data_IF_376983334636
#
_entry.id   IF_376983334636
#
_cell.length_a   1.000
_cell.length_b   1.000
_cell.length_c   1.000
_cell.angle_alpha   90.00
_cell.angle_beta   90.00
_cell.angle_gamma   90.00
#
_symmetry.space_group_name_H-M   'P 1'
#
loop_
_entity.id
_entity.type
_entity.pdbx_description
1 polymer ?
#
# COMPACT_ATOMS: atom_id res chain seq x y z
N UNK A 1 5.86 -13.52 13.99
CA UNK A 1 5.36 -12.41 14.99
C UNK A 1 5.13 -13.09 16.35
N UNK A 2 3.91 -14.29 16.31
CA UNK A 2 3.33 -14.13 17.64
C UNK A 2 5.28 -14.55 18.66
N UNK A 3 5.57 -15.39 18.62
CA UNK A 3 6.73 -15.93 19.56
C UNK A 3 7.68 -14.88 19.67
N UNK A 4 8.09 -13.69 18.56
CA UNK A 4 9.05 -12.78 18.84
C UNK A 4 8.19 -11.68 19.81
N UNK A 5 6.74 -11.51 19.60
CA UNK A 5 6.39 -10.84 21.01
C UNK A 5 6.71 -11.46 22.61
N UNK A 6 6.02 -12.42 22.46
CA UNK A 6 6.32 -13.24 23.45
C UNK A 6 7.41 -13.51 24.18
N UNK A 7 8.74 -13.61 23.48
CA UNK A 7 9.69 -13.65 24.03
C UNK A 7 10.38 -11.98 24.38
N UNK A 8 9.66 -10.87 24.03
CA UNK A 8 9.77 -9.25 24.80
C UNK A 8 8.60 -9.44 25.65
N UNK A 9 8.46 -10.05 26.13
CA UNK A 9 6.98 -10.09 27.20
C UNK A 9 5.72 -9.76 26.78
N UNK A 10 5.44 -9.31 25.24
CA UNK A 10 3.75 -8.89 24.82
C UNK A 10 3.47 -10.36 24.45
N UNK A 11 2.03 -10.44 25.17
CA UNK A 11 1.41 -11.30 25.03
C UNK A 11 0.47 -11.34 23.99
N UNK A 12 0.78 -12.84 22.95
CA UNK A 12 0.15 -12.73 22.03
C UNK A 12 -1.10 -13.67 21.51
N UNK A 13 -2.30 -13.41 20.67
CA UNK A 13 -2.83 -14.51 20.10
C UNK A 13 -2.93 -14.42 18.57
N UNK A 14 -3.34 -15.32 17.73
CA UNK A 14 -3.61 -15.31 16.55
C UNK A 14 -4.24 -16.02 16.06
N UNK A 15 -5.17 -15.08 15.39
CA UNK A 15 -6.43 -15.54 14.86
C UNK A 15 -6.73 -15.06 13.23
N UNK A 16 -7.49 -15.61 12.42
CA UNK A 16 -7.70 -15.37 10.64
C UNK A 16 -9.17 -15.75 10.76
N UNK A 17 -9.89 -13.88 11.32
CA UNK A 17 -11.30 -14.37 11.24
C UNK A 17 -11.71 -13.71 9.37
N UNK A 18 -12.94 -14.25 8.75
CA UNK A 18 -13.16 -14.13 7.58
C UNK A 18 -13.55 -12.66 7.45
N UNK A 19 -14.04 -11.76 8.36
CA UNK A 19 -13.72 -10.46 8.07
C UNK A 19 -12.76 -9.89 8.55
N UNK A 20 -11.54 -9.96 8.58
CA UNK A 20 -10.29 -9.63 9.30
C UNK A 20 -10.18 -7.85 8.48
N UNK A 21 -10.35 -7.86 7.48
CA UNK A 21 -10.11 -6.62 6.52
C UNK A 21 -11.41 -5.24 7.09
N UNK A 22 -12.73 -5.74 7.29
CA UNK A 22 -13.60 -4.78 8.32
C UNK A 22 -13.34 -4.39 9.23
N UNK A 23 -12.81 -5.18 10.41
CA UNK A 23 -12.47 -5.64 11.67
C UNK A 23 -10.96 -4.32 11.65
N UNK A 24 -10.28 -4.12 10.74
CA UNK A 24 -9.31 -3.67 10.76
C UNK A 24 -10.00 -1.81 10.17
N UNK A 25 -10.63 -1.45 9.51
CA UNK A 25 -11.15 -0.43 9.10
C UNK A 25 -12.04 -0.05 9.34
N UNK A 26 -12.34 -0.64 10.85
CA UNK A 26 -13.65 -0.60 11.64
C UNK A 26 -12.94 0.16 12.85
N UNK A 27 -11.83 -0.06 13.06
CA UNK A 27 -11.22 0.26 14.26
C UNK A 27 -11.35 -1.08 15.14
N UNK A 28 -11.86 -2.40 15.08
CA UNK A 28 -12.30 -3.12 15.98
C UNK A 28 -10.78 -4.38 16.63
N UNK A 29 -10.16 -4.33 15.21
CA UNK A 29 -8.60 -5.16 15.28
C UNK A 29 -7.63 -4.26 16.63
N UNK A 30 -7.15 -4.82 17.43
CA UNK A 30 -6.18 -4.94 18.44
C UNK A 30 -4.71 -4.85 17.21
N UNK A 31 -4.21 -5.45 16.57
CA UNK A 31 -3.19 -5.24 16.02
C UNK A 31 -3.67 -6.22 14.69
N UNK A 32 -3.21 -6.03 13.28
CA UNK A 32 -3.54 -6.70 11.95
C UNK A 32 -2.43 -6.80 11.06
N UNK A 33 -1.74 -7.84 10.60
CA UNK A 33 -0.27 -7.67 9.35
C UNK A 33 -1.50 -7.52 7.86
N UNK A 34 -1.15 -6.24 7.58
CA UNK A 34 -1.51 -6.20 6.15
C UNK A 34 -0.90 -5.47 5.42
N UNK A 35 -0.77 -5.74 4.00
CA UNK A 35 -0.34 -5.21 2.60
C UNK A 35 -1.23 -3.82 2.68
N UNK A 36 -0.58 -2.99 2.37
CA UNK A 36 -0.95 -1.69 1.59
C UNK A 36 -0.31 -1.21 0.71
N UNK A 37 -1.07 -0.58 -0.80
CA UNK A 37 -0.44 -0.50 -1.58
C UNK A 37 -0.08 1.25 -1.68
N UNK A 38 0.96 1.82 -1.65
CA UNK A 38 1.41 3.05 -1.79
C UNK A 38 1.90 3.34 -2.95
N UNK A 39 2.99 4.37 -3.59
CA UNK A 39 3.11 4.99 -4.64
C UNK A 39 5.07 4.37 -5.15
N UNK A 40 5.20 4.41 -5.90
CA UNK A 40 6.59 3.82 -6.35
C UNK A 40 7.50 5.11 -7.32
N UNK A 41 6.51 6.14 -7.29
CA UNK A 41 7.48 7.38 -8.13
C UNK A 41 7.16 8.56 -7.61
N UNK A 42 6.54 8.97 -6.20
CA UNK A 42 6.23 10.46 -5.34
C UNK A 42 6.02 9.30 -3.99
N UNK A 43 6.25 10.57 -3.27
CA UNK A 43 5.95 10.08 -1.94
C UNK A 43 3.84 10.19 -1.65
N UNK A 44 3.38 10.10 -2.65
CA UNK A 44 1.68 11.21 -2.61
C UNK A 44 1.05 9.81 -1.91
N UNK A 45 0.74 8.85 -2.42
CA UNK A 45 -0.02 7.82 -2.21
C UNK A 45 0.32 6.99 -1.19
N UNK A 46 1.93 7.06 -0.66
CA UNK A 46 1.93 6.65 0.76
C UNK A 46 1.95 7.28 1.73
N UNK A 47 1.84 8.88 1.63
CA UNK A 47 1.71 9.52 2.08
C UNK A 47 -0.07 9.68 2.18
N UNK A 48 -0.82 9.64 1.59
CA UNK A 48 -2.38 9.09 1.69
C UNK A 48 -2.86 8.04 2.18
N UNK A 49 -2.22 7.43 2.33
CA UNK A 49 -2.29 6.32 3.25
C UNK A 49 -2.78 6.45 5.03
N UNK A 50 -2.42 7.61 5.43
CA UNK A 50 -2.22 8.30 6.38
C UNK A 50 -2.47 9.43 6.51
N UNK A 51 -3.55 10.41 5.85
CA UNK A 51 -4.09 11.11 6.02
C UNK A 51 -5.60 11.31 6.38
N UNK A 52 -5.70 12.01 7.46
CA UNK A 52 -6.68 11.92 8.35
C UNK A 52 -8.24 12.19 8.06
N UNK A 53 -8.15 11.42 7.32
CA UNK A 53 -9.74 11.22 7.20
C UNK A 53 -10.34 10.18 8.20
N UNK A 54 -11.80 10.48 8.53
CA UNK A 54 -12.29 8.98 9.24
C UNK A 54 -12.90 8.22 8.61
N UNK A 55 -11.91 7.23 8.48
CA UNK A 55 -11.92 5.65 8.24
C UNK A 55 -13.28 5.26 8.30
N UNK A 56 -13.77 5.16 9.25
CA UNK A 56 -15.55 5.07 9.12
C UNK A 56 -16.49 5.45 8.18
N UNK A 57 -16.19 7.25 7.63
CA UNK A 57 -16.49 7.62 6.77
C UNK A 57 -16.81 6.87 5.49
N UNK A 58 -15.60 6.31 4.91
CA UNK A 58 -15.29 5.42 3.99
C UNK A 58 -16.01 4.34 3.53
N UNK A 59 -16.67 3.80 4.12
CA UNK A 59 -17.36 2.59 4.64
C UNK A 59 -16.28 0.49 4.24
N UNK A 60 -16.67 0.10 4.33
CA UNK A 60 -15.59 -0.81 4.13
C UNK A 60 -14.86 -0.57 2.66
N UNK A 61 -13.68 -1.36 2.25
CA UNK A 61 -13.15 -1.19 1.48
C UNK A 61 -11.97 -0.66 1.34
N UNK A 62 -11.86 1.01 1.77
CA UNK A 62 -11.08 2.54 1.76
C UNK A 62 -9.57 1.38 2.37
N UNK A 63 -8.34 1.81 1.58
CA UNK A 63 -7.01 1.33 2.15
C UNK A 63 -6.59 3.63 2.66
N UNK A 64 -7.61 4.18 2.66
CA UNK A 64 -6.95 5.25 3.48
C UNK A 64 -7.30 5.54 4.87
N UNK A 65 -6.15 5.85 5.81
CA UNK A 65 -6.26 5.38 7.28
C UNK A 65 -7.09 4.55 7.48
N UNK A 66 -6.74 3.06 7.32
CA UNK A 66 -6.98 2.48 8.07
C UNK A 66 -6.55 1.59 9.50
N UNK A 67 -5.72 3.03 9.89
CA UNK A 67 -4.97 3.03 11.38
C UNK A 67 -4.99 3.81 12.02
N UNK A 68 -6.44 4.77 11.79
CA UNK A 68 -7.27 5.68 12.51
C UNK A 68 -6.32 6.53 12.82
N UNK A 69 -5.22 6.34 12.59
CA UNK A 69 -4.04 7.69 12.83
C UNK A 69 -4.78 9.25 12.24
N UNK A 70 -3.90 10.17 12.82
CA UNK A 70 -4.02 11.21 12.93
C UNK A 70 -3.17 12.59 13.15
N UNK A 71 -2.68 13.63 12.30
CA UNK A 71 -1.79 14.01 12.42
C UNK A 71 -1.83 15.43 11.66
N UNK A 72 -2.02 16.44 12.29
CA UNK A 72 -1.91 18.03 11.26
C UNK A 72 -1.10 18.30 10.59
N UNK A 73 -0.10 17.74 10.79
CA UNK A 73 1.36 18.42 9.87
C UNK A 73 1.53 17.59 9.05
N UNK A 74 1.32 16.31 9.37
CA UNK A 74 0.98 15.12 8.45
C UNK A 74 0.18 15.51 7.18
N UNK A 75 -1.34 15.91 7.43
CA UNK A 75 -1.99 16.55 6.11
C UNK A 75 -1.39 17.35 5.64
N UNK A 76 -1.15 18.38 5.91
CA UNK A 76 -0.47 19.64 5.42
C UNK A 76 0.94 18.91 4.65
N UNK A 77 1.65 18.20 4.84
CA UNK A 77 2.25 17.93 4.24
C UNK A 77 1.75 17.10 2.88
N UNK A 78 1.08 16.34 3.10
CA UNK A 78 0.08 15.69 2.07
C UNK A 78 0.01 16.34 0.96
N UNK A 79 -0.74 17.46 1.56
CA UNK A 79 -1.43 18.13 1.05
C UNK A 79 -0.83 19.19 0.09
N UNK A 80 0.76 19.67 0.44
CA UNK A 80 1.67 20.15 -0.45
C UNK A 80 2.39 19.15 -1.06
N UNK A 81 2.61 17.81 -0.77
CA UNK A 81 2.92 17.15 -1.91
C UNK A 81 2.34 16.80 -2.71
N UNK A 82 0.69 16.78 -2.77
CA UNK A 82 -0.29 16.93 -4.24
C UNK A 82 -0.43 18.10 -4.82
N UNK A 83 0.06 19.01 -4.77
CA UNK A 83 0.23 20.54 -5.35
C UNK A 83 1.63 20.24 -5.76
N UNK A 84 2.49 19.37 -5.37
CA UNK A 84 4.28 19.73 -5.95
C UNK A 84 4.31 18.88 -7.11
N UNK A 85 4.68 19.22 -8.25
CA UNK A 85 5.01 18.66 -9.75
C UNK A 85 5.79 17.94 -9.83
N UNK A 86 5.81 16.42 -10.50
CA UNK A 86 7.27 15.63 -10.41
C UNK A 86 8.34 16.43 -10.38
N UNK A 87 8.56 17.13 -11.63
CA UNK A 87 9.71 17.72 -12.36
C UNK A 87 10.55 18.80 -10.97
N UNK A 88 10.07 18.68 -10.01
CA UNK A 88 10.47 19.78 -8.69
C UNK A 88 10.62 18.49 -7.84
N UNK A 89 11.89 17.40 -8.26
CA UNK A 89 11.85 16.47 -6.75
C UNK A 89 12.48 17.11 -6.00
N UNK A 90 13.24 17.58 -5.94
CA UNK A 90 13.81 17.90 -4.78
C UNK A 90 12.89 17.94 -3.50
N UNK A 91 12.30 18.99 -4.05
CA UNK A 91 11.25 19.67 -2.87
C UNK A 91 9.64 18.60 -2.55
N UNK A 92 9.55 17.58 -3.07
CA UNK A 92 9.02 16.52 -3.02
C UNK A 92 10.11 15.55 -2.09
N UNK A 93 11.57 15.39 -2.01
CA UNK A 93 12.27 14.52 -1.08
C UNK A 93 12.05 15.15 -0.19
N UNK A 94 12.25 17.01 0.05
CA UNK A 94 12.13 17.58 1.39
C UNK A 94 10.90 17.62 2.52
N UNK A 95 10.15 17.33 1.42
CA UNK A 95 8.79 17.29 1.86
C UNK A 95 8.14 15.74 2.52
N UNK A 96 9.00 14.38 2.15
CA UNK A 96 8.92 13.64 2.78
C UNK A 96 10.14 13.48 3.82
N UNK A 97 10.91 13.74 3.47
CA UNK A 97 11.83 13.89 4.94
C UNK A 97 11.23 14.16 6.06
N UNK A 98 10.65 15.69 6.02
CA UNK A 98 9.90 16.28 7.28
C UNK A 98 8.62 14.81 7.85
N UNK A 99 7.72 15.02 6.86
CA UNK A 99 6.73 13.93 6.87
C UNK A 99 7.57 12.21 7.59
N UNK A 100 8.44 12.22 7.24
CA UNK A 100 8.71 10.47 8.06
C UNK A 100 9.49 10.81 8.97
N UNK A 101 9.82 12.05 9.42
CA UNK A 101 10.09 12.13 11.18
C UNK A 101 9.09 12.10 11.72
N UNK A 102 7.76 12.37 11.55
CA UNK A 102 6.72 12.66 12.43
C UNK A 102 6.02 10.95 12.10
N UNK A 103 6.30 10.16 10.67
CA UNK A 103 5.99 9.08 11.02
C UNK A 103 6.67 7.94 12.00
N UNK A 104 8.03 8.49 11.75
CA UNK A 104 8.81 7.72 12.70
C UNK A 104 9.09 7.27 13.56
N UNK A 105 8.62 8.30 14.78
CA UNK A 105 8.27 9.16 15.74
C UNK A 105 7.08 8.33 16.27
N UNK A 106 6.11 8.74 15.54
CA UNK A 106 4.56 8.06 16.29
C UNK A 106 4.28 6.76 15.94
N UNK A 107 5.31 5.93 14.47
CA UNK A 107 4.91 4.67 14.49
C UNK A 107 3.80 4.25 14.25
N UNK A 108 2.90 4.86 13.17
CA UNK A 108 1.17 4.54 13.37
C UNK A 108 1.18 3.04 12.59
N UNK A 109 2.07 2.53 11.87
CA UNK A 109 2.46 1.33 10.83
C UNK A 109 3.33 0.60 11.71
N UNK A 110 3.73 -0.37 11.39
CA UNK A 110 5.43 -1.28 11.81
C UNK A 110 5.52 -1.88 10.21
N UNK A 111 6.35 -1.45 9.56
CA UNK A 111 7.08 -1.90 7.99
C UNK A 111 7.84 -3.26 8.62
N UNK A 112 6.96 -4.49 7.59
CA UNK A 112 7.67 -5.68 8.15
C UNK A 112 8.30 -5.74 7.00
N UNK A 113 7.68 -6.00 5.62
CA UNK A 113 8.35 -6.45 4.38
C UNK A 113 7.67 -6.08 3.36
N UNK A 114 8.55 -5.34 2.20
CA UNK A 114 8.03 -5.24 0.76
C UNK A 114 7.79 -6.15 0.66
N UNK A 115 6.94 -6.01 0.13
CA UNK A 115 6.12 -7.46 -0.88
C UNK A 115 6.47 -6.95 -2.63
N UNK A 116 7.21 -8.18 -3.57
CA UNK A 116 6.85 -8.30 -4.72
C UNK A 116 5.92 -8.86 -5.24
N UNK A 117 4.70 -8.33 -6.10
CA UNK A 117 4.33 -9.46 -6.73
C UNK A 117 4.55 -10.62 -7.55
N UNK A 118 4.56 -11.51 -7.40
CA UNK A 118 4.98 -12.84 -7.56
C UNK A 118 4.03 -13.50 -8.29
N UNK A 119 3.53 -13.33 -9.72
CA UNK A 119 2.56 -14.07 -10.47
C UNK A 119 2.65 -14.61 -11.50
N UNK A 120 2.76 -16.03 -11.67
CA UNK A 120 3.02 -17.07 -12.50
C UNK A 120 1.88 -17.05 -13.64
N UNK A 121 2.45 -16.63 -14.94
CA UNK A 121 1.97 -16.28 -16.50
C UNK A 121 2.29 -17.80 -16.81
N UNK A 122 0.98 -18.13 -17.41
CA UNK A 122 0.72 -19.43 -18.69
C UNK A 122 0.89 -19.06 -19.60
N UNK A 123 2.01 -19.31 -20.22
CA UNK A 123 2.66 -19.40 -22.10
C UNK A 123 2.15 -20.16 -23.04
N UNK A 124 0.77 -20.99 -22.83
CA UNK A 124 0.68 -22.38 -23.74
C UNK A 124 -0.15 -21.47 -24.66
N UNK A 125 -0.74 -20.56 -24.18
CA UNK A 125 -2.08 -20.11 -25.45
C UNK A 125 -1.86 -18.22 -25.10
N UNK A 126 -0.91 -18.09 -24.47
CA UNK A 126 -0.76 -16.35 -24.61
C UNK A 126 0.78 -16.09 -24.37
N UNK A 127 1.29 -15.07 -25.06
CA UNK A 127 2.58 -14.19 -25.07
C UNK A 127 2.62 -13.10 -24.68
N UNK A 128 3.51 -12.16 -24.70
CA UNK A 128 3.38 -10.86 -24.33
C UNK A 128 2.99 -10.63 -23.29
N UNK A 129 2.95 -11.16 -22.04
CA UNK A 129 2.97 -10.97 -20.36
C UNK A 129 4.12 -9.83 -20.46
N UNK A 130 3.68 -9.28 -19.18
CA UNK A 130 4.71 -8.13 -18.82
C UNK A 130 5.67 -8.79 -17.84
N UNK A 131 6.69 -8.18 -18.21
CA UNK A 131 7.81 -8.84 -17.72
C UNK A 131 8.71 -7.88 -17.03
N UNK A 132 9.80 -8.60 -16.18
CA UNK A 132 10.95 -7.87 -16.46
C UNK A 132 11.50 -6.55 -17.25
N UNK A 133 11.97 -7.49 -18.41
CA UNK A 133 12.57 -7.01 -19.82
C UNK A 133 11.29 -6.44 -20.90
N UNK A 134 10.34 -6.57 -20.39
CA UNK A 134 9.10 -5.79 -21.54
C UNK A 134 7.95 -5.36 -19.95
N UNK A 135 8.12 -3.95 -19.15
CA UNK A 135 7.61 -3.82 -18.38
C UNK A 135 6.12 -2.65 -18.55
N UNK A 136 5.63 -3.11 -19.66
CA UNK A 136 4.74 -2.16 -19.96
C UNK A 136 3.32 -1.76 -19.09
N UNK A 137 3.54 -2.50 -18.12
CA UNK A 137 1.89 -2.80 -16.68
C UNK A 137 2.78 -3.49 -16.04
N UNK A 138 1.51 -3.57 -14.64
CA UNK A 138 2.14 -4.43 -13.78
C UNK A 138 1.54 -5.72 -13.81
N UNK A 139 1.88 -6.79 -13.49
CA UNK A 139 1.42 -8.34 -13.82
C UNK A 139 0.13 -8.54 -12.46
N UNK A 140 -0.43 -7.78 -11.92
CA UNK A 140 -1.28 -7.80 -10.92
C UNK A 140 -2.71 -7.81 -12.02
N UNK A 141 -3.27 -9.01 -12.01
CA UNK A 141 -4.75 -9.23 -12.61
C UNK A 141 -5.95 -8.55 -11.58
N UNK A 142 -5.69 -8.23 -10.51
CA UNK A 142 -6.81 -7.82 -9.88
C UNK A 142 -6.35 -6.29 -9.55
N UNK A 143 -5.48 -5.47 -10.20
CA UNK A 143 -5.40 -4.60 -10.40
C UNK A 143 -6.41 -3.24 -11.77
N UNK A 144 -6.60 -2.61 -11.25
CA UNK A 144 -7.67 -1.71 -12.53
C UNK A 144 -6.74 -1.48 -14.07
N UNK A 145 -5.75 -2.17 -13.85
CA UNK A 145 -4.66 -2.09 -15.25
C UNK A 145 -4.81 -3.06 -15.66
N UNK A 146 -5.71 -4.33 -15.69
CA UNK A 146 -5.35 -5.73 -16.46
C UNK A 146 -6.69 -5.81 -17.69
N UNK A 147 -6.83 -4.42 -17.99
CA UNK A 147 -7.06 -4.43 -19.55
C UNK A 147 -6.10 -3.95 -20.41
N UNK A 148 -5.27 -2.88 -19.99
CA UNK A 148 -3.91 -3.08 -20.54
C UNK A 148 -2.97 -4.56 -21.20
N UNK A 149 -3.23 -5.55 -19.95
CA UNK A 149 -2.34 -6.56 -20.18
C UNK A 149 -3.33 -7.61 -21.23
N UNK A 150 -4.54 -7.46 -21.13
CA UNK A 150 -5.30 -7.97 -21.82
C UNK A 150 -5.13 -7.78 -23.63
N UNK A 151 -5.08 -6.19 -23.51
CA UNK A 151 -4.86 -5.88 -25.10
C UNK A 151 -3.83 -5.74 -25.81
N UNK A 152 -2.48 -6.32 -24.92
CA UNK A 152 -1.59 -6.38 -25.09
C UNK A 152 -0.88 -7.70 -25.17
N UNK A 153 -1.75 -9.29 -24.85
CA UNK A 153 -1.67 -10.23 -25.01
C UNK A 153 -1.85 -11.46 -26.33
N UNK A 154 -0.48 -11.99 -26.65
CA UNK A 154 -0.55 -12.06 -28.92
C UNK A 154 -1.20 -13.84 -28.28
N UNK A 155 -1.75 -14.20 -29.16
CA UNK A 155 -2.15 -15.49 -29.15
C UNK A 155 -0.75 -16.60 -29.46
N UNK A 156 -0.62 -17.47 -29.40
CA UNK A 156 0.59 -18.40 -29.19
C UNK A 156 0.20 -18.83 -31.03
N UNK A 157 -1.09 -19.10 -31.17
CA UNK A 157 -1.68 -20.09 -32.08
C UNK A 157 -2.74 -18.99 -33.10
N UNK A 158 -2.61 -18.99 -34.65
CA UNK A 158 -3.75 -18.38 -34.89
C UNK A 158 -5.08 -18.35 -35.50
#
# INVERSE_FOLDING_TARGET
MKRQLENHGITSSYSKPPNAWAMQTEGEATCALRGHGGSVRDPYFTMNLYYGSDAQELGEGHQINAFHWRNDRWNELTDEVSRTGMQDYAKLEELWAEAMDIWLEELPDVQVVEWYHRIAMNTTYWTNWPTHDNPYTNGAFWHGTFGLIVQNLKATQP
#
